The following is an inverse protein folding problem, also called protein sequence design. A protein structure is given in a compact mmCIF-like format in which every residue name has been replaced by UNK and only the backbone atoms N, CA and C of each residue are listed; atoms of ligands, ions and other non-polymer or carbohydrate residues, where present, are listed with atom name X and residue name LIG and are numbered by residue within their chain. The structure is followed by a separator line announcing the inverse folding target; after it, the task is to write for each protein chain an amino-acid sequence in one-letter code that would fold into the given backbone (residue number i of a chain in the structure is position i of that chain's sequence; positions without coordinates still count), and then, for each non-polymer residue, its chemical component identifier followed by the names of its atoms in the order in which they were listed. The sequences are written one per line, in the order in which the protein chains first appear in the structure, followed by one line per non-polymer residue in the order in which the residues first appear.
data_IF_181083429934
#
_entry.id   IF_181083429934
#
_cell.length_a   1.000
_cell.length_b   1.000
_cell.length_c   1.000
_cell.angle_alpha   90.00
_cell.angle_beta   90.00
_cell.angle_gamma   90.00
#
_symmetry.space_group_name_H-M   'P 1'
#
loop_
_entity.id
_entity.type
_entity.pdbx_description
1 polymer ?
#
# COMPACT_ATOMS: atom_id res chain seq x y z
N UNK A 1 16.34 10.78 63.82
CA UNK A 1 17.25 9.99 62.28
C UNK A 1 15.90 9.22 61.56
N UNK A 2 15.54 9.73 60.23
CA UNK A 2 15.02 9.14 59.71
C UNK A 2 15.67 9.26 57.89
N UNK A 3 15.88 8.14 57.51
CA UNK A 3 16.35 7.62 56.53
C UNK A 3 15.48 7.21 55.46
N UNK A 4 15.23 7.91 54.17
CA UNK A 4 14.27 7.03 53.24
C UNK A 4 14.83 6.65 52.34
N UNK A 5 14.47 5.06 52.09
CA UNK A 5 14.89 4.46 51.00
C UNK A 5 14.29 4.72 49.57
N UNK A 6 15.51 5.03 48.66
CA UNK A 6 15.29 5.01 46.79
C UNK A 6 13.99 3.98 46.37
N UNK A 7 13.33 4.97 45.74
CA UNK A 7 12.33 4.33 44.75
C UNK A 7 12.78 5.22 43.36
N UNK A 8 13.77 4.55 42.83
CA UNK A 8 13.55 4.70 40.64
C UNK A 8 14.20 3.88 40.50
N UNK A 9 13.87 2.92 39.77
CA UNK A 9 14.68 2.43 38.90
C UNK A 9 14.08 0.80 38.30
N UNK A 10 12.36 0.96 38.42
CA UNK A 10 12.08 0.15 37.33
C UNK A 10 11.21 -0.01 36.23
N UNK A 11 11.29 1.05 36.08
CA UNK A 11 10.43 2.03 34.63
C UNK A 11 11.42 1.90 33.21
N UNK A 12 12.51 1.96 33.90
CA UNK A 12 13.95 1.94 32.25
C UNK A 12 13.60 1.11 31.62
N UNK A 13 14.23 -0.50 32.38
CA UNK A 13 14.63 -1.22 31.96
C UNK A 13 13.12 -2.50 31.45
N UNK A 14 12.15 -1.74 31.68
CA UNK A 14 10.80 -2.40 30.95
C UNK A 14 10.99 -2.09 29.25
N UNK A 15 10.98 -0.42 29.15
CA UNK A 15 10.98 0.66 28.37
C UNK A 15 12.30 -0.28 27.12
N UNK A 16 13.60 -0.38 27.71
CA UNK A 16 14.78 -1.13 26.61
C UNK A 16 14.87 -2.46 26.40
N UNK A 17 13.70 -3.27 27.66
CA UNK A 17 13.30 -4.71 27.01
C UNK A 17 12.09 -4.92 25.53
N UNK A 18 11.29 -3.98 25.54
CA UNK A 18 10.89 -4.01 24.48
C UNK A 18 11.32 -3.13 23.45
N UNK A 19 12.45 -2.41 23.56
CA UNK A 19 12.71 -1.79 22.18
C UNK A 19 13.85 -2.76 21.67
N UNK A 20 14.65 -3.86 22.80
CA UNK A 20 15.49 -4.83 22.41
C UNK A 20 14.82 -6.09 21.66
N UNK A 21 13.34 -6.14 22.39
CA UNK A 21 12.62 -7.52 21.12
C UNK A 21 11.90 -6.88 20.13
N UNK A 22 11.17 -5.84 20.07
CA UNK A 22 11.30 -5.08 18.62
C UNK A 22 12.67 -5.60 17.36
N UNK A 23 14.26 -4.99 17.47
CA UNK A 23 14.84 -5.35 16.54
C UNK A 23 15.40 -6.74 16.53
N UNK A 24 14.31 -7.79 17.25
CA UNK A 24 14.91 -8.90 17.11
C UNK A 24 13.85 -9.94 15.81
N UNK A 25 12.39 -9.48 15.41
CA UNK A 25 11.38 -10.05 15.08
C UNK A 25 12.03 -10.18 13.07
N UNK A 26 11.84 -11.56 12.66
CA UNK A 26 12.24 -11.69 11.31
C UNK A 26 12.07 -10.81 10.23
N UNK A 27 10.27 -10.34 10.39
CA UNK A 27 10.26 -8.97 9.45
C UNK A 27 11.10 -7.63 9.90
N UNK A 28 11.16 -7.36 10.87
CA UNK A 28 12.03 -5.94 11.18
C UNK A 28 13.82 -5.81 10.73
N UNK A 29 13.87 -7.33 11.03
CA UNK A 29 15.60 -7.81 10.34
C UNK A 29 15.18 -7.77 8.59
N UNK A 30 14.50 -8.37 8.34
CA UNK A 30 14.14 -7.80 6.75
C UNK A 30 13.84 -6.72 6.55
N UNK A 31 13.42 -5.74 7.05
CA UNK A 31 12.87 -4.17 6.86
C UNK A 31 14.08 -3.66 6.97
N UNK A 32 14.97 -3.76 7.83
CA UNK A 32 15.86 -3.44 7.59
C UNK A 32 17.34 -3.75 7.15
N UNK A 33 17.06 -5.01 6.65
CA UNK A 33 18.14 -5.29 5.61
C UNK A 33 17.65 -4.64 4.38
N UNK A 34 16.35 -4.79 3.58
CA UNK A 34 16.06 -4.13 3.07
C UNK A 34 16.30 -2.48 2.49
N UNK A 35 15.88 -1.47 3.64
CA UNK A 35 16.60 -0.44 3.76
C UNK A 35 18.45 -0.01 4.26
N UNK A 36 18.96 -0.87 4.33
CA UNK A 36 19.99 -0.83 4.09
C UNK A 36 20.74 -1.58 2.82
N UNK A 37 20.37 -1.91 2.26
CA UNK A 37 20.59 -2.70 0.81
C UNK A 37 19.49 -2.98 0.32
N UNK A 38 18.77 -2.61 -0.53
CA UNK A 38 17.35 -2.62 -1.47
C UNK A 38 17.50 -3.66 -2.44
N UNK A 39 18.85 -3.79 -2.96
CA UNK A 39 19.06 -4.28 -4.15
C UNK A 39 19.71 -5.68 -3.98
N UNK A 40 20.24 -6.02 -2.12
CA UNK A 40 20.65 -7.25 -2.16
C UNK A 40 19.67 -8.77 -1.71
N UNK A 41 18.13 -8.14 -1.40
CA UNK A 41 16.94 -8.80 -0.88
C UNK A 41 16.27 -8.75 -2.63
N UNK A 42 16.63 -9.92 -3.07
CA UNK A 42 16.30 -10.32 -4.56
C UNK A 42 14.80 -10.38 -5.52
N UNK A 43 13.68 -9.79 -4.39
CA UNK A 43 12.51 -9.72 -4.59
C UNK A 43 11.98 -8.25 -4.70
N UNK A 44 12.45 -7.17 -4.27
CA UNK A 44 11.85 -6.05 -4.21
C UNK A 44 13.24 -5.04 -4.52
N UNK A 45 13.16 -4.76 -5.78
CA UNK A 45 13.78 -3.68 -6.55
C UNK A 45 12.85 -2.64 -6.29
N UNK A 46 13.15 -1.17 -5.84
CA UNK A 46 12.93 -0.33 -5.64
C UNK A 46 12.05 -0.21 -7.04
N UNK A 47 10.75 -0.23 -7.66
CA UNK A 47 10.20 0.20 -8.77
C UNK A 47 10.71 1.20 -9.44
N UNK A 48 11.53 0.87 -10.49
CA UNK A 48 12.12 2.14 -11.54
C UNK A 48 11.28 3.39 -11.35
N UNK A 49 12.30 4.29 -11.40
CA UNK A 49 11.35 5.94 -11.85
C UNK A 49 10.42 5.85 -13.37
N UNK A 50 10.85 4.78 -14.35
CA UNK A 50 10.24 4.48 -15.63
C UNK A 50 8.66 3.60 -15.07
N UNK A 51 8.67 2.80 -14.18
CA UNK A 51 7.85 1.64 -13.87
C UNK A 51 7.00 2.78 -13.11
N UNK A 52 7.09 3.75 -12.36
CA UNK A 52 6.04 4.62 -11.53
C UNK A 52 5.29 5.47 -12.33
N UNK A 53 6.28 6.11 -13.15
CA UNK A 53 5.64 6.96 -13.84
C UNK A 53 4.73 6.73 -14.93
N UNK A 54 5.21 5.43 -15.51
CA UNK A 54 3.92 4.36 -16.23
C UNK A 54 2.65 4.25 -15.94
N UNK A 55 3.01 3.79 -14.41
CA UNK A 55 2.01 2.98 -13.99
C UNK A 55 0.95 4.40 -13.44
N UNK A 56 1.75 5.18 -12.75
CA UNK A 56 0.72 6.20 -12.26
C UNK A 56 0.63 7.23 -13.62
N UNK A 57 0.75 7.10 -14.98
CA UNK A 57 0.34 7.76 -16.01
C UNK A 57 -0.96 8.30 -16.10
N UNK A 58 -1.80 7.18 -16.47
CA UNK A 58 -3.61 7.52 -16.32
C UNK A 58 -3.99 8.32 -15.26
N UNK A 59 -3.43 8.76 -14.21
CA UNK A 59 -3.92 9.34 -13.01
C UNK A 59 -4.24 10.78 -13.69
N UNK A 60 -5.47 11.05 -13.18
CA UNK A 60 -6.18 12.81 -13.31
C UNK A 60 -5.67 13.41 -11.70
N UNK A 61 -4.89 13.84 -11.44
CA UNK A 61 -3.97 13.90 -10.47
C UNK A 61 -4.71 15.43 -9.47
N UNK A 62 -5.31 16.32 -11.15
CA UNK A 62 -6.10 17.64 -10.50
C UNK A 62 -7.66 17.36 -10.10
N UNK A 63 -8.63 16.02 -10.17
CA UNK A 63 -9.48 16.09 -9.94
C UNK A 63 -9.35 14.77 -8.95
N UNK A 64 -8.42 13.81 -8.45
CA UNK A 64 -8.13 13.33 -7.39
C UNK A 64 -8.45 13.47 -6.17
N UNK A 65 -8.98 12.69 -5.27
CA UNK A 65 -9.38 12.71 -3.77
C UNK A 65 -8.90 12.21 -3.39
N UNK A 66 -9.62 11.01 -3.23
CA UNK A 66 -8.93 9.33 -2.68
C UNK A 66 -8.41 8.90 -3.57
N UNK A 67 -7.02 8.20 -2.96
CA UNK A 67 -6.16 7.55 -3.53
C UNK A 67 -5.89 6.25 -2.27
N UNK A 68 -5.96 5.13 -2.90
CA UNK A 68 -5.72 3.69 -1.87
C UNK A 68 -4.20 2.87 -2.67
N UNK A 69 -3.56 2.56 -1.57
CA UNK A 69 -2.54 1.76 -1.97
C UNK A 69 -2.65 0.88 -1.16
N UNK A 70 -2.99 -0.41 -1.48
CA UNK A 70 -2.77 -1.53 -1.30
C UNK A 70 -0.78 -2.35 -1.40
N UNK A 71 -0.99 -2.84 -0.23
CA UNK A 71 0.78 -3.13 0.05
C UNK A 71 2.03 -1.98 -0.03
N UNK A 72 1.98 -1.39 0.55
CA UNK A 72 2.52 -0.23 0.34
C UNK A 72 4.54 -0.59 0.34
N UNK A 73 4.21 -1.48 1.68
CA UNK A 73 5.72 -1.82 2.28
C UNK A 73 6.27 -0.92 2.48
N UNK A 74 7.64 -0.32 2.07
CA UNK A 74 8.39 0.69 2.55
C UNK A 74 8.24 2.30 1.53
N UNK A 75 7.23 1.89 0.68
CA UNK A 75 6.86 3.62 0.64
C UNK A 75 7.15 3.95 -1.19
N UNK A 76 7.48 3.08 -1.95
CA UNK A 76 8.22 3.07 -3.10
C UNK A 76 6.85 4.11 -3.77
N UNK A 77 5.83 3.64 -4.39
CA UNK A 77 4.46 4.06 -4.90
C UNK A 77 3.87 5.49 -3.76
N UNK A 78 3.99 5.30 -2.61
CA UNK A 78 3.56 5.99 -1.51
C UNK A 78 3.68 7.57 -1.63
N UNK A 79 5.52 7.36 -1.91
CA UNK A 79 5.94 9.24 -2.13
C UNK A 79 5.77 9.64 -3.27
N UNK A 80 6.15 9.08 -4.56
CA UNK A 80 5.31 9.72 -5.26
C UNK A 80 4.20 9.45 -5.88
N UNK A 81 2.79 9.13 -5.27
CA UNK A 81 1.40 9.52 -5.20
C UNK A 81 1.30 10.87 -4.52
N UNK A 82 1.97 10.90 -2.91
CA UNK A 82 1.86 11.97 -2.35
C UNK A 82 2.57 13.32 -2.95
N UNK A 83 3.81 13.24 -3.90
CA UNK A 83 3.92 14.35 -4.85
C UNK A 83 3.24 14.79 -5.76
N UNK A 84 2.56 14.09 -6.22
CA UNK A 84 1.67 14.36 -6.91
C UNK A 84 -0.09 14.70 -6.70
N UNK A 85 -0.32 14.28 -5.80
CA UNK A 85 -1.88 14.60 -5.09
C UNK A 85 -2.38 16.04 -4.77
N UNK A 86 -3.34 16.53 -4.53
CA UNK A 86 -3.74 17.99 -4.55
C UNK A 86 -3.62 18.43 -3.06
N UNK A 87 -3.60 18.80 -2.36
CA UNK A 87 -3.68 19.67 -0.95
C UNK A 87 -4.44 19.08 0.15
N UNK A 88 -6.09 18.87 -0.67
CA UNK A 88 -6.89 18.64 -0.38
C UNK A 88 -7.53 17.28 -0.54
N UNK A 89 -6.61 16.30 -1.09
CA UNK A 89 -6.29 15.02 -1.32
C UNK A 89 -6.04 14.02 -0.66
N UNK A 90 -6.46 12.86 -0.14
CA UNK A 90 -6.04 11.66 1.07
C UNK A 90 -5.77 10.35 0.34
N UNK A 91 -4.34 10.21 1.12
CA UNK A 91 -3.75 8.54 0.44
C UNK A 91 -4.22 7.90 1.48
N UNK A 92 -4.58 6.71 1.29
CA UNK A 92 -5.43 5.85 2.48
C UNK A 92 -4.39 4.49 1.64
N UNK A 93 -3.05 3.90 2.77
CA UNK A 93 -2.29 3.07 2.46
C UNK A 93 -2.35 1.70 3.21
N UNK A 94 -2.61 0.66 2.67
CA UNK A 94 -3.44 -0.50 3.48
C UNK A 94 -2.58 -1.58 3.34
N UNK A 95 -1.88 -2.16 4.51
CA UNK A 95 -0.93 -3.22 4.48
C UNK A 95 -1.07 -4.23 5.75
N UNK A 96 -1.44 -5.24 5.73
CA UNK A 96 -1.86 -6.63 6.78
C UNK A 96 -0.35 -6.51 7.89
N UNK A 97 0.52 -5.90 7.43
CA UNK A 97 1.89 -6.11 8.05
C UNK A 97 2.43 -4.54 8.87
N UNK A 98 1.97 -4.64 10.40
CA UNK A 98 2.28 -3.44 11.16
C UNK A 98 2.81 -3.08 11.58
N UNK A 99 4.21 -3.63 10.93
CA UNK A 99 5.77 -3.31 10.85
C UNK A 99 5.98 -2.06 9.77
N UNK A 100 5.04 -2.40 8.14
CA UNK A 100 5.37 -1.40 7.10
C UNK A 100 4.62 -0.33 7.74
N UNK A 101 3.23 -0.33 8.22
CA UNK A 101 2.40 0.64 8.15
C UNK A 101 2.91 1.51 9.66
N UNK A 102 3.81 1.26 10.71
CA UNK A 102 4.08 1.69 11.20
C UNK A 102 5.69 2.55 10.37
N UNK A 103 6.45 2.03 9.91
CA UNK A 103 7.63 2.42 9.16
C UNK A 103 7.01 4.01 8.10
N UNK A 104 6.03 3.50 7.68
CA UNK A 104 5.62 4.56 6.80
C UNK A 104 5.04 5.76 7.54
N UNK A 105 4.25 5.50 8.79
CA UNK A 105 3.94 6.57 9.56
C UNK A 105 4.89 7.66 10.37
N UNK A 106 6.05 6.66 10.59
CA UNK A 106 7.11 6.95 10.93
C UNK A 106 8.27 8.34 9.85
N UNK A 107 8.14 7.56 8.94
CA UNK A 107 9.02 7.76 7.59
C UNK A 107 8.55 9.01 6.69
N UNK A 108 7.46 9.18 6.82
CA UNK A 108 6.51 9.90 5.91
C UNK A 108 5.72 11.17 6.62
N UNK A 109 5.69 12.32 7.27
CA UNK A 109 5.13 12.88 7.67
C UNK A 109 4.12 14.47 6.73
N UNK A 110 3.20 13.61 6.30
CA UNK A 110 2.28 14.33 5.69
C UNK A 110 0.75 13.84 6.00
N UNK A 111 -0.25 14.97 6.00
CA UNK A 111 -1.36 15.26 6.31
C UNK A 111 -2.13 14.75 5.89
N UNK A 112 -2.00 14.41 4.62
CA UNK A 112 -2.85 13.64 3.55
C UNK A 112 -2.45 11.87 3.45
N UNK A 113 -1.70 11.80 4.23
CA UNK A 113 -1.57 10.35 4.16
C UNK A 113 -1.86 9.69 5.62
N UNK A 114 -2.58 8.59 5.22
CA UNK A 114 -3.48 8.13 6.46
C UNK A 114 -3.06 6.08 6.41
N UNK A 115 -2.31 5.62 7.33
CA UNK A 115 -1.77 4.60 6.98
C UNK A 115 -2.75 3.60 7.96
N UNK A 116 -3.37 2.66 7.32
CA UNK A 116 -4.06 1.36 7.83
C UNK A 116 -3.79 0.32 7.79
N UNK A 117 -3.03 -0.56 8.98
CA UNK A 117 -2.98 -1.93 9.52
C UNK A 117 -4.17 -2.47 9.17
N UNK A 118 -4.44 -3.71 7.95
CA UNK A 118 -5.59 -4.29 7.53
C UNK A 118 -5.77 -5.00 6.73
N UNK A 119 -6.46 -5.76 5.98
CA UNK A 119 -6.77 -6.38 4.68
C UNK A 119 -7.07 -5.20 3.73
N UNK A 120 -6.50 -5.50 2.37
CA UNK A 120 -7.50 -4.99 1.11
C UNK A 120 -8.80 -5.45 1.52
N UNK A 121 -9.31 -6.93 1.12
CA UNK A 121 -10.65 -6.96 1.39
C UNK A 121 -11.88 -6.20 2.18
N UNK A 122 -10.88 -5.40 3.19
CA UNK A 122 -12.11 -4.73 4.32
C UNK A 122 -11.85 -2.99 3.79
N UNK A 123 -11.81 -2.69 2.53
CA UNK A 123 -11.48 -1.18 1.97
C UNK A 123 -12.32 -0.28 2.01
N UNK A 124 -13.45 -1.22 1.43
CA UNK A 124 -15.35 -0.17 2.08
C UNK A 124 -15.27 0.09 3.26
N UNK A 125 -15.28 -0.71 4.44
CA UNK A 125 -15.26 -0.56 6.11
C UNK A 125 -13.87 0.64 6.16
N UNK A 126 -12.81 0.25 5.45
CA UNK A 126 -11.68 1.12 5.82
C UNK A 126 -12.40 2.60 5.36
N UNK A 127 -13.03 2.74 3.92
CA UNK A 127 -12.89 4.28 3.70
C UNK A 127 -14.34 4.57 4.48
N UNK A 128 -15.29 3.97 4.85
CA UNK A 128 -16.38 4.60 5.12
C UNK A 128 -16.48 4.59 6.89
N UNK A 129 -15.22 4.18 7.77
CA UNK A 129 -14.95 4.66 8.79
C UNK A 129 -13.96 5.77 8.96
N UNK A 130 -13.94 6.52 7.83
CA UNK A 130 -12.97 7.92 7.92
C UNK A 130 -13.56 8.74 7.32
N UNK A 131 -15.23 8.87 7.05
CA UNK A 131 -15.95 9.33 6.27
C UNK A 131 -15.60 9.35 4.87
N UNK A 132 -14.79 9.00 3.99
CA UNK A 132 -14.23 8.93 3.15
C UNK A 132 -15.27 8.33 1.74
N UNK A 133 -15.83 9.43 1.02
CA UNK A 133 -16.21 8.92 -0.12
C UNK A 133 -15.76 7.47 -1.27
N UNK A 134 -16.18 7.33 -2.50
CA UNK A 134 -15.62 6.58 -3.16
C UNK A 134 -13.76 6.89 -3.55
N UNK A 135 -13.65 6.20 -4.39
CA UNK A 135 -11.77 6.14 -4.19
C UNK A 135 -11.84 6.03 -6.17
N UNK A 136 -11.21 7.22 -5.99
CA UNK A 136 -10.67 7.61 -7.52
C UNK A 136 -9.49 6.72 -7.82
N UNK A 137 -8.98 6.14 -7.44
CA UNK A 137 -7.55 5.60 -7.71
C UNK A 137 -7.25 4.60 -6.95
N UNK A 138 -7.16 3.16 -7.21
CA UNK A 138 -6.52 2.12 -6.33
C UNK A 138 -5.19 1.62 -6.83
N UNK A 139 -4.22 1.49 -6.56
CA UNK A 139 -3.01 0.96 -6.84
C UNK A 139 -2.99 -0.28 -5.88
N UNK A 140 -2.13 -1.36 -6.83
CA UNK A 140 -2.09 -2.47 -5.87
C UNK A 140 -1.07 -3.01 -6.10
N UNK A 141 0.31 -3.57 -5.04
CA UNK A 141 1.52 -3.92 -5.18
C UNK A 141 1.36 -5.17 -4.27
N UNK A 142 0.04 -5.72 -4.57
CA UNK A 142 -0.50 -7.54 -3.93
C UNK A 142 -0.03 -8.75 -4.82
N UNK A 143 0.68 -9.58 -4.25
CA UNK A 143 1.11 -10.59 -5.05
C UNK A 143 -0.21 -11.95 -5.45
N UNK A 144 -1.48 -11.37 -5.98
CA UNK A 144 -2.79 -12.12 -6.37
C UNK A 144 -2.17 -13.76 -6.47
N UNK A 145 -1.12 -13.60 -7.26
CA UNK A 145 -1.05 -15.06 -7.36
C UNK A 145 -0.74 -16.22 -6.34
N UNK A 146 -0.69 -15.68 -5.03
CA UNK A 146 0.31 -16.39 -3.86
C UNK A 146 -0.87 -16.30 -2.84
N UNK A 147 -2.15 -15.45 -2.54
CA UNK A 147 -2.94 -15.00 -2.24
C UNK A 147 -3.51 -16.23 -1.78
N UNK A 148 -4.24 -16.26 -0.66
CA UNK A 148 -4.83 -17.86 -0.31
C UNK A 148 -6.18 -18.22 -1.35
N UNK A 149 -6.82 -19.11 -0.90
CA UNK A 149 -8.01 -19.14 -2.46
C UNK A 149 -8.87 -18.14 -1.75
N UNK A 150 -9.77 -17.38 -2.59
CA UNK A 150 -11.21 -16.21 -1.99
C UNK A 150 -10.61 -15.36 -1.83
N UNK A 151 -9.38 -14.97 -1.28
CA UNK A 151 -9.14 -13.40 -1.05
C UNK A 151 -8.83 -12.38 -2.41
N UNK A 152 -8.26 -13.19 -3.38
CA UNK A 152 -7.83 -12.36 -4.67
C UNK A 152 -9.43 -12.42 -5.02
N UNK A 153 -10.36 -13.01 -5.18
CA UNK A 153 -11.70 -12.30 -5.56
C UNK A 153 -12.98 -11.20 -4.69
N UNK A 154 -12.25 -11.83 -3.37
CA UNK A 154 -12.89 -10.79 -2.39
C UNK A 154 -12.62 -9.14 -2.42
N UNK A 155 -11.14 -8.93 -2.65
CA UNK A 155 -10.24 -8.03 -2.80
C UNK A 155 -11.15 -7.20 -4.18
N UNK A 156 -10.71 -8.08 -5.23
CA UNK A 156 -11.21 -7.18 -6.86
C UNK A 156 -12.53 -6.36 -6.32
N UNK A 157 -13.40 -7.78 -6.03
CA UNK A 157 -15.12 -7.40 -5.69
C UNK A 157 -15.23 -5.81 -4.81
N UNK A 158 -14.42 -6.18 -3.21
CA UNK A 158 -14.23 -4.60 -2.72
C UNK A 158 -13.36 -3.80 -3.00
N UNK A 159 -12.71 -3.85 -4.32
CA UNK A 159 -12.14 -2.49 -4.90
C UNK A 159 -12.76 -2.49 -6.05
N UNK A 160 -13.20 -3.06 -6.82
CA UNK A 160 -14.62 -2.26 -7.75
C UNK A 160 -15.68 -1.54 -6.81
N UNK A 161 -16.24 -2.04 -5.78
CA UNK A 161 -17.32 -1.73 -4.12
C UNK A 161 -17.02 -0.06 -4.87
N UNK A 162 -15.93 -0.18 -4.07
CA UNK A 162 -15.21 1.55 -3.31
C UNK A 162 -14.51 2.67 -4.51
N UNK A 163 -14.29 2.18 -5.86
CA UNK A 163 -13.84 2.48 -7.07
C UNK A 163 -15.24 3.64 -7.90
N UNK A 164 -14.67 4.79 -7.46
CA UNK A 164 -16.26 5.53 -8.48
C UNK A 164 -16.13 5.48 -10.20
N UNK A 165 -17.03 5.22 -10.91
CA UNK A 165 -17.23 5.57 -12.62
C UNK A 165 -16.17 6.43 -12.78
N UNK A 166 -15.79 5.86 -13.38
CA UNK A 166 -14.62 6.63 -14.50
C UNK A 166 -13.44 6.91 -13.70
N UNK A 167 -12.93 6.00 -12.60
CA UNK A 167 -11.96 5.88 -11.89
C UNK A 167 -11.32 4.34 -12.37
N UNK A 168 -10.25 4.09 -11.33
CA UNK A 168 -9.51 2.96 -11.90
C UNK A 168 -8.49 2.03 -10.89
N UNK A 169 -8.48 0.64 -10.88
CA UNK A 169 -7.79 0.23 -10.17
C UNK A 169 -6.52 -0.43 -11.15
N UNK A 170 -5.29 0.21 -10.30
CA UNK A 170 -4.08 0.38 -10.75
C UNK A 170 -3.29 -0.96 -10.69
N UNK A 171 -2.84 -1.97 -11.38
CA UNK A 171 -2.20 -3.01 -10.53
C UNK A 171 -1.04 -3.88 -11.47
N UNK A 172 0.24 -3.78 -10.41
CA UNK A 172 1.37 -3.93 -10.91
C UNK A 172 2.12 -5.52 -10.39
N UNK A 173 2.55 -6.59 -11.02
CA UNK A 173 2.50 -7.61 -10.67
C UNK A 173 3.73 -8.73 -12.03
N UNK A 174 4.57 -9.36 -11.39
CA UNK A 174 5.02 -10.06 -12.09
C UNK A 174 4.55 -11.44 -12.98
N UNK A 175 3.06 -11.66 -12.69
CA UNK A 175 2.40 -12.93 -13.11
C UNK A 175 0.88 -12.04 -13.53
N UNK A 176 0.30 -12.53 -14.80
CA UNK A 176 -0.87 -12.03 -15.12
C UNK A 176 -2.03 -12.38 -14.39
N UNK A 177 -1.37 -13.71 -13.62
CA UNK A 177 -3.03 -13.93 -12.90
C UNK A 177 -4.01 -13.00 -12.25
N UNK A 178 -3.50 -12.09 -12.01
CA UNK A 178 -4.65 -10.63 -11.58
C UNK A 178 -5.51 -10.51 -12.54
N UNK A 179 -5.40 -10.86 -13.91
CA UNK A 179 -6.66 -10.92 -14.73
C UNK A 179 -7.63 -11.37 -14.38
N UNK A 180 -7.24 -12.70 -14.16
CA UNK A 180 -8.74 -13.46 -14.18
C UNK A 180 -9.98 -12.74 -12.85
N UNK A 181 -9.05 -12.04 -11.54
CA UNK A 181 -9.86 -11.82 -10.62
C UNK A 181 -10.48 -10.21 -10.96
N UNK A 182 -10.03 -9.69 -12.09
CA UNK A 182 -10.32 -7.83 -12.11
C UNK A 182 -11.58 -7.99 -13.40
N UNK A 183 -11.59 -9.31 -14.43
CA UNK A 183 -12.04 -9.27 -15.81
C UNK A 183 -13.30 -9.22 -15.09
N UNK A 184 -14.16 -9.45 -14.04
CA UNK A 184 -15.38 -9.83 -13.63
C UNK A 184 -16.03 -8.66 -13.39
N UNK A 185 -15.10 -7.48 -12.84
CA UNK A 185 -15.40 -6.17 -12.35
C UNK A 185 -15.20 -5.10 -13.05
N UNK A 186 -14.41 -5.09 -13.96
CA UNK A 186 -13.82 -3.59 -14.67
C UNK A 186 -13.69 -4.09 -16.14
N UNK A 187 -14.24 -2.88 -16.95
CA UNK A 187 -13.66 -3.00 -18.49
C UNK A 187 -13.53 -1.23 -18.92
N UNK A 188 -12.78 -0.65 -19.82
CA UNK A 188 -12.11 -1.95 -19.93
C UNK A 188 -10.94 -1.71 -19.11
N UNK A 189 -9.83 -3.08 -19.59
CA UNK A 189 -8.71 -3.49 -18.92
C UNK A 189 -7.74 -2.85 -20.02
N UNK A 190 -7.00 -2.04 -19.52
CA UNK A 190 -5.56 -2.04 -20.86
C UNK A 190 -4.43 -2.33 -19.87
N UNK A 191 -3.53 -3.53 -20.64
CA UNK A 191 -2.14 -4.17 -20.30
C UNK A 191 -1.15 -3.50 -20.50
N UNK A 192 -0.08 -3.55 -20.05
CA UNK A 192 1.31 -2.96 -20.08
C UNK A 192 2.18 -3.82 -19.55
N UNK A 193 3.89 -3.65 -20.22
CA UNK A 193 4.95 -4.18 -19.67
C UNK A 193 6.02 -3.29 -19.57
N UNK A 194 7.01 -3.52 -18.32
CA UNK A 194 7.98 -2.98 -18.32
C UNK A 194 9.27 -3.75 -17.85
N UNK A 195 10.06 -3.83 -19.08
CA UNK A 195 10.94 -4.51 -19.08
C UNK A 195 12.40 -4.01 -18.23
N UNK A 196 12.27 -2.70 -18.20
CA UNK A 196 13.49 -1.91 -17.54
C UNK A 196 13.13 -2.74 -15.68
N UNK A 197 12.50 -3.06 -15.52
CA UNK A 197 12.41 -3.67 -14.09
C UNK A 197 12.86 -4.98 -13.94
N UNK A 198 13.20 -5.17 -12.82
CA UNK A 198 13.89 -6.46 -12.71
C UNK A 198 13.43 -7.87 -11.59
N UNK A 199 12.73 -7.84 -11.37
CA UNK A 199 12.30 -9.00 -12.93
C UNK A 199 10.89 -8.08 -13.73
N UNK A 200 10.86 -7.92 -14.93
CA UNK A 200 9.82 -7.61 -15.80
C UNK A 200 8.90 -7.59 -15.16
N UNK A 201 7.65 -6.49 -15.23
CA UNK A 201 6.82 -6.53 -14.61
C UNK A 201 5.50 -6.21 -15.44
N UNK A 202 4.40 -6.82 -15.50
CA UNK A 202 3.29 -6.68 -16.09
C UNK A 202 2.26 -5.77 -15.62
N UNK A 203 1.65 -4.71 -16.34
CA UNK A 203 0.73 -3.49 -15.83
C UNK A 203 -0.36 -3.58 -16.14
N UNK A 204 -1.31 -3.74 -15.43
CA UNK A 204 -2.68 -3.34 -15.63
C UNK A 204 -3.45 -2.00 -14.99
N UNK A 205 -4.10 -1.61 -15.93
CA UNK A 205 -5.31 -0.63 -15.59
C UNK A 205 -6.42 -1.06 -16.46
N UNK A 206 -7.08 -1.41 -15.27
CA UNK A 206 -8.87 -1.40 -15.36
C UNK A 206 -9.68 -0.33 -14.98
N UNK A 207 -10.16 0.09 -15.45
CA UNK A 207 -10.79 0.96 -15.63
C UNK A 207 -12.63 0.52 -15.51
N UNK A 208 -13.30 0.99 -13.82
CA UNK A 208 -14.37 1.65 -13.48
C UNK A 208 -15.59 2.13 -14.81
N UNK A 209 -16.57 1.19 -15.74
CA UNK A 209 -16.92 1.91 -16.41
C UNK A 209 -18.27 2.88 -15.81
N UNK A 210 -18.63 3.45 -16.35
CA UNK A 210 -19.84 4.48 -16.27
C UNK A 210 -21.21 3.40 -15.66
N UNK A 211 -21.83 3.69 -15.06
CA UNK A 211 -22.92 3.05 -14.84
C UNK A 211 -24.07 2.97 -15.90
N UNK A 212 -24.53 1.99 -16.24
CA UNK A 212 -25.51 2.06 -17.28
C UNK A 212 -26.57 2.83 -17.39
N UNK A 213 -27.01 3.54 -17.86
CA UNK A 213 -28.19 4.37 -17.80
C UNK A 213 -29.49 4.18 -17.73
#
# INVERSE_FOLDING_TARGET
MSTSPARTLKGSRRIQRRRDRRSKSPQWQFLRGFLKNPVMVGSIIPSSKVLIEKMLGPVDWAATKVFVEYGPGVGTFTRPILDRLGADATLVTIDTNADFTRYLKEAIDDPRLVTVTGSAADVEKILAERDLGSADYVLSGLPFSTLPPGVGDDIAEATSNVIRPGGAFLVYQFSPKVHDFIKPHFAPIKRGFEWVNVPPATLFWAFKGEPEG
#
